data_IF_013737031109
#
_entry.id   IF_013737031109
#
_cell.length_a   1.000
_cell.length_b   1.000
_cell.length_c   1.000
_cell.angle_alpha   90.00
_cell.angle_beta   90.00
_cell.angle_gamma   90.00
#
_symmetry.space_group_name_H-M   'P 1'
#
loop_
_entity.id
_entity.type
_entity.pdbx_description
1 polymer ?
#
# COMPACT_ATOMS: atom_id res chain seq x y z
N UNK A 1 -2.71 -47.40 26.60
CA UNK A 1 -1.07 -47.19 25.22
C UNK A 1 -1.30 -45.37 25.23
N UNK A 2 -0.48 -44.45 25.61
CA UNK A 2 -0.50 -43.55 25.48
C UNK A 2 0.25 -42.99 24.15
N UNK A 3 -0.40 -42.54 23.07
CA UNK A 3 0.16 -41.90 21.09
C UNK A 3 0.88 -40.98 22.19
N UNK A 4 2.39 -40.68 21.56
CA UNK A 4 3.23 -39.75 21.71
C UNK A 4 2.92 -38.96 20.40
N UNK A 5 2.59 -37.69 20.86
CA UNK A 5 2.75 -36.97 19.59
C UNK A 5 3.97 -36.28 19.14
N UNK A 6 4.15 -36.56 17.73
CA UNK A 6 5.56 -36.34 16.47
C UNK A 6 5.57 -34.54 17.06
N UNK A 7 6.67 -33.79 18.09
CA UNK A 7 6.80 -33.17 17.92
C UNK A 7 7.57 -32.30 16.66
N UNK A 8 7.89 -32.77 15.47
CA UNK A 8 8.43 -32.00 14.75
C UNK A 8 7.77 -30.90 13.78
N UNK A 9 6.43 -31.34 14.25
CA UNK A 9 6.01 -30.25 13.14
C UNK A 9 5.89 -28.52 13.27
N UNK A 10 6.61 -28.34 13.94
CA UNK A 10 6.99 -26.70 14.68
C UNK A 10 8.32 -26.00 14.10
N UNK A 11 8.38 -26.37 12.92
CA UNK A 11 10.26 -25.98 12.63
C UNK A 11 10.11 -24.85 11.45
N UNK A 12 8.86 -24.23 10.83
CA UNK A 12 8.79 -23.32 9.46
C UNK A 12 8.18 -21.97 9.97
N UNK A 13 7.97 -21.39 11.25
CA UNK A 13 7.47 -20.12 11.11
C UNK A 13 9.12 -19.19 12.02
N UNK A 14 9.94 -19.26 11.23
CA UNK A 14 10.77 -18.06 11.21
C UNK A 14 10.51 -17.10 10.75
N UNK A 15 9.81 -15.56 11.07
CA UNK A 15 9.99 -14.26 9.95
C UNK A 15 11.23 -14.39 8.72
N UNK A 16 11.30 -14.78 7.88
CA UNK A 16 12.12 -14.74 6.84
C UNK A 16 12.84 -13.07 6.74
N UNK A 17 13.80 -12.83 7.11
CA UNK A 17 14.34 -11.59 7.66
C UNK A 17 13.95 -10.82 6.17
N UNK A 18 13.06 -9.32 6.30
CA UNK A 18 12.86 -8.65 5.04
C UNK A 18 13.66 -9.15 3.53
N UNK A 19 13.57 -9.66 2.96
CA UNK A 19 14.63 -9.54 1.99
C UNK A 19 14.56 -8.16 0.82
N UNK A 20 15.75 -7.36 1.37
CA UNK A 20 15.98 -6.19 0.78
C UNK A 20 16.83 -6.15 -0.39
N UNK A 21 15.96 -5.87 -1.47
CA UNK A 21 16.08 -5.60 -2.70
C UNK A 21 16.90 -3.98 -3.17
N UNK A 22 17.79 -4.06 -3.76
CA UNK A 22 18.27 -2.79 -3.71
C UNK A 22 17.41 -2.55 -5.06
N UNK A 23 17.09 -0.96 -5.36
CA UNK A 23 16.21 -0.03 -6.35
C UNK A 23 17.54 1.14 -6.39
N UNK A 24 17.93 1.58 -8.08
CA UNK A 24 18.52 2.54 -8.11
C UNK A 24 17.53 3.21 -9.21
N UNK A 25 17.14 4.18 -9.00
CA UNK A 25 16.60 5.40 -9.82
C UNK A 25 17.34 6.37 -10.10
N UNK A 26 16.48 6.89 -11.79
CA UNK A 26 17.19 8.07 -12.48
C UNK A 26 16.81 9.02 -11.60
N UNK A 27 16.45 10.13 -11.50
CA UNK A 27 15.88 10.88 -11.12
C UNK A 27 16.57 12.63 -11.35
N UNK A 28 15.64 13.24 -12.00
CA UNK A 28 16.25 14.74 -12.27
C UNK A 28 16.24 15.56 -11.26
N UNK A 29 17.35 16.49 -11.73
CA UNK A 29 18.13 17.61 -10.02
C UNK A 29 16.84 18.10 -9.36
N UNK A 30 15.38 18.31 -10.43
CA UNK A 30 14.19 18.63 -9.57
C UNK A 30 13.36 17.34 -8.78
N UNK A 31 13.43 16.59 -9.09
CA UNK A 31 12.63 15.28 -8.73
C UNK A 31 13.41 15.22 -6.77
N UNK A 32 14.90 15.18 -7.27
CA UNK A 32 15.89 15.12 -6.23
C UNK A 32 15.88 16.06 -5.05
N UNK A 33 15.11 17.39 -5.38
CA UNK A 33 15.04 18.23 -4.48
C UNK A 33 13.88 18.32 -3.90
N UNK A 34 12.81 17.81 -4.69
CA UNK A 34 11.12 17.48 -3.98
C UNK A 34 11.32 16.69 -3.13
N UNK A 35 11.79 15.65 -3.38
CA UNK A 35 11.98 14.32 -2.54
C UNK A 35 12.71 14.45 -1.19
N UNK A 36 13.76 14.70 -1.44
CA UNK A 36 14.73 16.02 0.20
C UNK A 36 13.70 16.70 0.42
N UNK A 37 13.18 17.65 -0.14
CA UNK A 37 11.72 18.31 0.79
C UNK A 37 11.05 17.76 1.12
N UNK A 38 10.46 17.15 1.07
CA UNK A 38 9.54 15.85 1.61
C UNK A 38 9.70 15.17 2.53
N UNK A 39 11.65 14.50 2.44
CA UNK A 39 11.92 13.85 3.45
C UNK A 39 12.25 14.65 4.81
N UNK A 40 12.64 15.93 4.41
CA UNK A 40 13.21 17.14 5.98
C UNK A 40 11.45 17.33 6.40
N UNK A 41 10.30 17.50 5.77
CA UNK A 41 9.07 17.63 6.09
C UNK A 41 8.30 16.68 7.26
N UNK A 42 9.13 15.39 6.63
CA UNK A 42 8.52 14.14 7.28
C UNK A 42 9.61 13.64 8.29
N UNK A 43 10.81 14.37 8.66
CA UNK A 43 11.57 13.51 9.12
C UNK A 43 12.04 11.95 8.77
N UNK A 44 12.19 11.40 7.63
CA UNK A 44 12.28 10.13 7.33
C UNK A 44 13.38 10.19 6.14
N UNK A 45 14.09 9.10 6.37
CA UNK A 45 14.78 8.59 4.93
C UNK A 45 14.18 8.64 3.82
N UNK A 46 14.66 8.79 2.51
CA UNK A 46 15.05 9.17 1.18
C UNK A 46 13.80 7.21 0.70
N UNK A 47 14.72 6.11 1.15
CA UNK A 47 14.31 5.30 1.58
C UNK A 47 12.92 4.59 2.27
N UNK A 48 12.86 5.23 3.08
CA UNK A 48 11.23 4.83 3.67
C UNK A 48 9.93 5.95 3.00
N UNK A 49 10.80 7.22 2.31
CA UNK A 49 9.67 8.24 1.56
C UNK A 49 9.29 7.31 0.72
N UNK A 50 10.53 6.70 -0.12
CA UNK A 50 10.14 5.51 -1.18
C UNK A 50 9.07 4.52 -1.13
N UNK A 51 9.81 3.79 0.47
CA UNK A 51 8.68 2.65 0.18
C UNK A 51 7.01 2.90 0.55
N UNK A 52 7.01 4.05 1.35
CA UNK A 52 5.53 4.82 1.48
C UNK A 52 4.83 5.15 0.41
N UNK A 53 5.60 6.21 -0.41
CA UNK A 53 4.81 6.10 -1.46
C UNK A 53 4.64 5.14 -2.61
N UNK A 54 5.96 4.07 -2.72
CA UNK A 54 5.12 2.70 -3.42
C UNK A 54 3.69 1.87 -2.82
N UNK A 55 3.78 1.76 -1.20
CA UNK A 55 2.69 1.13 -0.81
C UNK A 55 1.22 1.70 -0.95
N UNK A 56 1.35 3.37 -1.27
CA UNK A 56 0.65 4.30 -1.19
C UNK A 56 -0.10 4.13 -3.18
N UNK A 57 0.80 4.04 -3.51
CA UNK A 57 0.56 3.48 -5.23
C UNK A 57 0.07 2.29 -5.61
N UNK A 58 0.49 1.02 -4.67
CA UNK A 58 -0.54 0.04 -5.03
C UNK A 58 -1.53 0.10 -3.96
N UNK A 59 -2.33 0.66 -3.15
CA UNK A 59 -3.68 0.78 -2.76
C UNK A 59 -4.11 1.42 -3.86
N UNK A 60 -3.94 2.64 -3.78
CA UNK A 60 -4.95 3.74 -5.46
C UNK A 60 -4.77 2.71 -6.51
N UNK A 61 -3.90 1.69 -6.72
CA UNK A 61 -4.18 0.92 -7.83
C UNK A 61 -5.49 0.17 -7.12
N UNK A 62 -4.96 -0.05 -6.44
CA UNK A 62 -6.46 -1.58 -5.83
C UNK A 62 -7.69 -0.73 -5.48
N UNK A 63 -7.73 0.32 -5.40
CA UNK A 63 -8.87 0.88 -4.88
C UNK A 63 -9.48 1.51 -6.24
N UNK A 64 -8.65 1.75 -7.63
CA UNK A 64 -9.61 2.63 -8.54
C UNK A 64 -9.71 1.03 -9.31
N UNK A 65 -9.14 -0.01 -9.70
CA UNK A 65 -9.53 -1.32 -9.76
C UNK A 65 -10.90 -1.91 -9.40
N UNK A 66 -11.06 -1.99 -7.57
CA UNK A 66 -12.19 -2.09 -6.89
C UNK A 66 -13.03 -1.25 -6.96
N UNK A 67 -13.00 0.24 -7.35
CA UNK A 67 -13.89 1.45 -8.11
C UNK A 67 -14.52 0.88 -9.27
N UNK A 68 -13.61 0.32 -10.29
CA UNK A 68 -13.74 0.17 -11.79
C UNK A 68 -14.80 -0.97 -11.37
N UNK A 69 -15.10 -2.13 -10.85
CA UNK A 69 -15.49 -3.36 -10.81
C UNK A 69 -16.96 -2.83 -9.70
N UNK A 70 -16.74 -2.30 -8.60
CA UNK A 70 -18.16 -1.99 -7.96
C UNK A 70 -18.91 -0.65 -8.32
N UNK A 71 -18.12 0.04 -8.74
CA UNK A 71 -19.34 1.66 -9.16
C UNK A 71 -20.28 1.34 -10.33
N UNK A 72 -20.30 0.35 -11.21
CA UNK A 72 -21.11 0.37 -12.02
C UNK A 72 -22.96 -0.61 -11.23
N UNK A 73 -22.49 -1.16 -10.47
CA UNK A 73 -23.69 -2.06 -9.75
C UNK A 73 -23.92 -1.14 -8.71
N UNK A 74 -23.25 -0.02 -7.87
CA UNK A 74 -23.20 1.00 -7.26
C UNK A 74 -24.14 2.06 -7.77
N UNK A 75 -23.97 2.70 -8.82
CA UNK A 75 -25.02 3.33 -9.30
C UNK A 75 -25.90 3.12 -9.91
N UNK A 76 -26.20 1.34 -10.45
CA UNK A 76 -27.26 0.79 -10.84
C UNK A 76 -28.15 0.96 -9.43
N UNK A 77 -27.95 0.72 -8.02
CA UNK A 77 -28.51 0.43 -7.09
C UNK A 77 -28.50 2.03 -6.42
N UNK A 78 -28.47 2.87 -7.09
CA UNK A 78 -28.31 4.33 -6.54
C UNK A 78 -27.63 4.64 -5.40
N UNK A 79 -26.81 4.03 -5.14
CA UNK A 79 -25.89 3.99 -3.96
C UNK A 79 -24.79 5.30 -4.08
N UNK A 80 -24.57 5.65 -5.82
CA UNK A 80 -23.27 6.59 -6.29
C UNK A 80 -24.31 7.62 -6.86
N UNK A 81 -25.24 8.33 -6.65
CA UNK A 81 -26.05 9.66 -6.94
C UNK A 81 -25.31 10.89 -7.02
N UNK A 82 -25.63 11.76 -7.65
CA UNK A 82 -24.81 13.29 -7.50
C UNK A 82 -25.33 14.05 -6.15
N UNK A 83 -26.56 13.65 -5.57
CA UNK A 83 -26.83 13.71 -4.56
C UNK A 83 -25.90 13.50 -3.07
N UNK A 84 -26.15 12.38 -3.44
CA UNK A 84 -24.47 11.81 -1.93
C UNK A 84 -23.33 12.14 -1.61
N UNK A 85 -22.67 12.31 -3.33
CA UNK A 85 -20.93 13.32 -3.54
C UNK A 85 -21.05 14.27 -3.01
N UNK A 86 -22.39 15.70 -3.25
CA UNK A 86 -22.32 16.67 -2.64
C UNK A 86 -22.80 16.93 -1.45
N UNK A 87 -23.39 15.82 -0.35
CA UNK A 87 -23.38 16.19 0.63
C UNK A 87 -22.51 15.60 1.25
N UNK A 88 -21.46 15.32 1.29
CA UNK A 88 -19.78 14.45 1.89
C UNK A 88 -19.02 15.86 1.77
N UNK A 89 -18.83 16.78 1.22
CA UNK A 89 -18.20 17.81 0.97
C UNK A 89 -18.83 19.05 1.37
N UNK A 90 -19.47 19.43 2.13
CA UNK A 90 -20.04 20.09 2.77
C UNK A 90 -19.36 20.62 4.13
#
# INVERSE_FOLDING_TARGET
MAERPDYASYCNVLPRSPAMTRLSVRLSDKEAQDLQAICDSLGKSRSEVVRDAMRAHRLRQALRASQAELAPAARAAGWLTEDNLLHEVS
#
